data_IF_289372078937
#
_entry.id   IF_289372078937
#
_cell.length_a   1.000
_cell.length_b   1.000
_cell.length_c   1.000
_cell.angle_alpha   90.00
_cell.angle_beta   90.00
_cell.angle_gamma   90.00
#
_symmetry.space_group_name_H-M   'P 1'
#
loop_
_entity.id
_entity.type
_entity.pdbx_description
1 polymer ?
#
# COMPACT_ATOMS: atom_id res chain seq x y z
N UNK A 1 2.93 26.83 -12.89
CA UNK A 1 3.60 25.49 -13.05
C UNK A 1 2.66 24.49 -13.26
N UNK A 2 2.44 23.96 -14.68
CA UNK A 2 1.90 22.83 -14.88
C UNK A 2 2.09 21.52 -14.63
N UNK A 3 0.45 20.84 -14.07
CA UNK A 3 1.20 19.05 -13.43
C UNK A 3 1.67 19.51 -12.13
N UNK A 4 1.63 20.69 -11.12
CA UNK A 4 1.58 20.51 -9.60
C UNK A 4 0.53 19.21 -8.86
N UNK A 5 -0.50 19.18 -9.38
CA UNK A 5 -1.71 18.65 -8.99
C UNK A 5 -1.36 16.48 -9.01
N UNK A 6 -0.32 16.66 -9.48
CA UNK A 6 0.30 15.16 -10.14
C UNK A 6 0.96 14.36 -9.07
N UNK A 7 0.75 13.71 -8.02
CA UNK A 7 1.45 12.99 -7.01
C UNK A 7 2.77 12.30 -7.76
N UNK A 8 2.77 11.96 -8.52
CA UNK A 8 3.71 11.02 -8.89
C UNK A 8 4.77 11.60 -9.57
N UNK A 9 4.56 13.36 -9.59
CA UNK A 9 5.73 13.91 -10.30
C UNK A 9 7.17 13.74 -9.72
N UNK A 10 7.27 13.82 -8.77
CA UNK A 10 8.47 13.88 -7.71
C UNK A 10 9.32 12.52 -7.95
N UNK A 11 8.32 11.29 -8.20
CA UNK A 11 9.19 10.05 -8.52
C UNK A 11 9.54 10.16 -10.33
N UNK A 12 8.62 10.75 -11.08
CA UNK A 12 8.96 10.82 -12.65
C UNK A 12 10.34 11.38 -12.86
N UNK A 13 10.41 12.40 -11.58
CA UNK A 13 11.58 13.25 -12.02
C UNK A 13 13.09 12.42 -11.44
N UNK A 14 12.83 12.39 -10.35
CA UNK A 14 13.72 10.88 -10.14
C UNK A 14 14.00 10.05 -11.27
N UNK A 15 12.77 8.97 -11.32
CA UNK A 15 13.07 8.31 -12.32
C UNK A 15 14.00 8.93 -13.78
N UNK A 16 13.67 9.85 -14.25
CA UNK A 16 14.20 10.92 -15.33
C UNK A 16 15.78 11.04 -14.88
N UNK A 17 16.03 11.72 -13.94
CA UNK A 17 17.14 11.89 -13.29
C UNK A 17 18.47 10.64 -13.33
N UNK A 18 18.26 9.52 -13.06
CA UNK A 18 18.74 8.31 -12.91
C UNK A 18 18.27 7.52 -14.65
N UNK A 19 17.50 8.03 -15.76
CA UNK A 19 17.60 7.76 -16.78
C UNK A 19 18.11 8.09 -17.71
N UNK A 20 18.26 9.68 -17.83
CA UNK A 20 19.19 10.86 -18.29
C UNK A 20 20.61 10.30 -19.01
N UNK A 21 21.32 9.83 -17.92
CA UNK A 21 22.77 9.44 -18.46
C UNK A 21 23.17 7.93 -19.27
N UNK A 22 22.22 7.23 -19.68
CA UNK A 22 22.26 6.08 -20.08
C UNK A 22 20.89 6.13 -21.56
N UNK A 23 19.91 7.26 -21.51
CA UNK A 23 19.05 7.44 -22.37
C UNK A 23 18.72 8.79 -23.05
N UNK A 24 19.37 9.45 -22.21
CA UNK A 24 18.80 11.07 -22.42
C UNK A 24 19.41 11.71 -23.82
N UNK A 25 20.10 11.39 -24.07
CA UNK A 25 20.61 11.88 -25.61
C UNK A 25 20.52 11.27 -27.07
N UNK A 26 19.63 10.03 -26.72
CA UNK A 26 19.01 9.21 -27.69
C UNK A 26 17.61 9.99 -28.33
N UNK A 27 17.53 10.05 -29.45
CA UNK A 27 16.33 10.10 -30.07
C UNK A 27 15.24 9.52 -30.16
N UNK A 28 14.00 10.17 -29.32
CA UNK A 28 12.72 8.87 -29.02
C UNK A 28 12.86 7.62 -29.53
N UNK A 29 12.98 7.72 -31.36
CA UNK A 29 13.20 6.32 -32.39
C UNK A 29 14.06 5.50 -32.02
N UNK A 30 14.81 5.78 -31.35
CA UNK A 30 16.24 4.77 -30.99
C UNK A 30 16.21 4.40 -29.10
N UNK A 31 15.12 4.53 -28.78
CA UNK A 31 14.58 4.22 -27.37
C UNK A 31 14.19 2.81 -27.19
N UNK A 32 14.67 1.86 -27.20
CA UNK A 32 13.99 0.69 -26.88
C UNK A 32 14.81 -0.61 -26.16
N UNK A 33 14.08 -1.36 -25.81
CA UNK A 33 14.38 -2.81 -24.84
C UNK A 33 15.98 -2.62 -25.28
N UNK A 34 17.13 -2.71 -26.19
CA UNK A 34 18.81 -3.42 -26.17
C UNK A 34 19.14 -1.99 -25.27
N UNK A 35 18.91 -0.24 -26.12
CA UNK A 35 19.74 0.62 -25.52
C UNK A 35 18.91 1.03 -24.21
N UNK A 36 18.16 0.67 -23.48
CA UNK A 36 17.67 0.14 -21.87
C UNK A 36 18.67 -0.87 -21.02
N UNK A 37 19.22 -1.63 -21.84
CA UNK A 37 20.19 -3.00 -21.15
C UNK A 37 20.98 -2.35 -20.38
N UNK A 38 21.71 -1.59 -20.59
CA UNK A 38 22.59 -0.27 -19.97
C UNK A 38 22.09 0.36 -18.85
N UNK A 39 21.05 0.85 -18.98
CA UNK A 39 20.43 1.18 -17.69
C UNK A 39 20.13 -0.02 -16.39
N UNK A 40 19.35 -1.01 -16.84
CA UNK A 40 18.58 -2.09 -16.49
C UNK A 40 20.47 -2.88 -15.67
N UNK A 41 21.01 -2.97 -16.40
CA UNK A 41 22.37 -3.82 -15.70
C UNK A 41 23.28 -2.42 -14.76
N UNK A 42 22.81 -1.57 -14.92
CA UNK A 42 23.55 -0.16 -13.39
C UNK A 42 22.65 -0.47 -12.45
N UNK A 43 21.61 -0.39 -12.82
CA UNK A 43 20.53 -0.84 -11.38
C UNK A 43 20.72 -1.94 -10.61
N UNK A 44 21.12 -3.25 -11.48
CA UNK A 44 21.31 -4.11 -11.23
C UNK A 44 22.71 -4.30 -9.60
N UNK A 45 23.23 -3.45 -11.26
CA UNK A 45 25.15 -3.55 -9.93
C UNK A 45 24.69 -2.61 -8.84
N UNK A 46 23.74 -1.57 -8.54
CA UNK A 46 23.52 -0.97 -7.52
C UNK A 46 22.57 -1.87 -6.50
N UNK A 47 22.51 -3.12 -6.95
CA UNK A 47 21.21 -3.68 -6.01
C UNK A 47 19.64 -3.39 -6.00
N UNK A 48 19.47 -2.82 -6.78
CA UNK A 48 18.37 -2.28 -6.97
C UNK A 48 17.14 -3.90 -7.53
N UNK A 49 15.94 -3.92 -6.67
CA UNK A 49 14.78 -4.72 -7.14
C UNK A 49 14.17 -4.89 -8.36
N UNK A 50 13.86 -5.84 -9.08
CA UNK A 50 13.29 -5.83 -10.34
C UNK A 50 12.21 -5.20 -10.20
N UNK A 51 11.04 -4.93 -9.06
CA UNK A 51 9.63 -4.03 -9.16
C UNK A 51 10.07 -2.42 -9.35
N UNK A 52 11.52 -1.87 -8.43
CA UNK A 52 11.81 -1.02 -8.31
C UNK A 52 12.54 -0.34 -10.20
N UNK A 53 13.40 -1.22 -10.77
CA UNK A 53 13.72 -1.10 -12.25
C UNK A 53 12.50 -0.77 -12.69
N UNK A 54 11.22 -1.84 -13.00
CA UNK A 54 9.76 -1.69 -13.53
C UNK A 54 9.55 -0.40 -13.59
N UNK A 55 9.31 0.13 -11.84
CA UNK A 55 9.05 1.52 -12.00
C UNK A 55 9.48 2.49 -13.01
N UNK A 56 10.66 2.28 -12.93
CA UNK A 56 11.40 3.43 -13.45
C UNK A 56 11.67 3.45 -15.34
N UNK A 57 11.45 1.76 -15.65
CA UNK A 57 10.57 1.43 -16.84
C UNK A 57 9.40 2.09 -17.61
N UNK A 58 8.50 2.16 -16.13
CA UNK A 58 7.16 2.38 -16.61
C UNK A 58 7.03 3.54 -16.43
N UNK A 59 8.11 5.10 -16.68
CA UNK A 59 8.01 6.10 -16.94
C UNK A 59 8.35 6.05 -18.69
N UNK A 60 9.82 5.31 -18.88
CA UNK A 60 9.88 5.31 -20.45
C UNK A 60 8.86 4.97 -20.96
N UNK A 61 8.24 3.77 -21.13
CA UNK A 61 6.75 3.33 -21.69
C UNK A 61 5.81 4.15 -21.61
N UNK A 62 5.88 4.99 -20.46
CA UNK A 62 4.53 6.27 -20.71
C UNK A 62 4.98 6.98 -21.18
N UNK A 63 6.27 7.55 -21.59
CA UNK A 63 6.34 8.45 -22.84
C UNK A 63 6.73 8.45 -24.09
N UNK A 64 7.20 7.20 -24.11
CA UNK A 64 6.91 6.48 -25.71
C UNK A 64 5.79 6.56 -26.30
N UNK A 65 4.43 6.07 -24.92
CA UNK A 65 3.71 5.69 -25.42
C UNK A 65 2.99 7.01 -25.76
N UNK A 66 3.32 8.11 -25.40
CA UNK A 66 2.43 9.24 -25.37
C UNK A 66 3.19 10.11 -26.74
N UNK A 67 4.22 9.93 -26.79
CA UNK A 67 4.88 10.38 -28.17
C UNK A 67 4.18 9.46 -29.23
N UNK A 68 4.51 8.25 -29.07
CA UNK A 68 3.17 7.93 -30.16
C UNK A 68 1.89 7.84 -30.26
N UNK A 69 0.98 8.55 -29.52
CA UNK A 69 -0.71 8.38 -29.37
C UNK A 69 -0.62 9.76 -29.04
N UNK A 70 -0.60 10.20 -28.43
CA UNK A 70 -0.92 11.90 -28.00
C UNK A 70 -0.68 12.82 -28.51
N UNK A 71 0.72 13.19 -27.94
CA UNK A 71 2.03 14.05 -28.70
C UNK A 71 1.78 14.45 -30.10
N UNK A 72 2.01 15.51 -30.25
CA UNK A 72 1.49 16.27 -31.86
C UNK A 72 3.03 17.32 -32.23
N UNK A 73 3.93 17.21 -33.04
CA UNK A 73 4.64 18.47 -33.42
C UNK A 73 4.09 19.46 -33.93
N UNK A 74 4.80 20.38 -34.27
CA UNK A 74 4.06 21.56 -35.18
C UNK A 74 3.75 21.51 -36.17
N UNK A 75 3.75 20.29 -36.99
CA UNK A 75 3.05 19.63 -38.08
C UNK A 75 1.74 19.09 -38.17
N UNK A 76 1.37 18.39 -36.47
CA UNK A 76 0.26 17.90 -35.95
C UNK A 76 0.49 16.16 -36.42
N UNK A 77 1.85 15.73 -35.84
CA UNK A 77 2.29 14.20 -36.44
C UNK A 77 2.96 13.90 -35.29
N UNK A 78 2.81 12.71 -34.94
CA UNK A 78 2.97 11.80 -33.65
C UNK A 78 4.28 11.98 -33.88
N UNK A 79 5.11 12.02 -32.31
CA UNK A 79 6.47 11.83 -32.56
C UNK A 79 7.22 10.37 -32.48
N UNK A 80 6.37 9.47 -32.62
CA UNK A 80 6.46 8.37 -32.90
C UNK A 80 5.41 7.34 -33.40
N UNK A 81 5.81 6.94 -34.79
CA UNK A 81 4.72 6.30 -35.32
C UNK A 81 4.35 4.96 -34.33
N UNK A 82 5.12 4.44 -33.86
CA UNK A 82 4.28 3.48 -32.71
C UNK A 82 6.12 3.43 -31.39
N UNK A 83 5.07 3.07 -30.63
CA UNK A 83 5.99 2.78 -29.54
C UNK A 83 6.32 1.41 -29.25
N UNK A 84 7.32 1.47 -28.94
CA UNK A 84 8.41 -0.49 -28.68
C UNK A 84 7.83 -1.03 -27.64
N UNK A 85 7.73 -2.32 -27.80
CA UNK A 85 7.67 -3.04 -26.88
C UNK A 85 8.31 -3.16 -25.58
N UNK A 86 8.73 -2.31 -24.61
CA UNK A 86 9.35 -2.78 -23.54
C UNK A 86 9.12 -3.70 -22.55
N UNK A 87 9.43 -4.96 -22.38
CA UNK A 87 9.47 -6.13 -21.19
C UNK A 87 10.04 -5.35 -19.73
N UNK A 88 9.12 -5.83 -19.42
CA UNK A 88 9.57 -5.27 -17.15
C UNK A 88 9.80 -7.02 -17.14
N UNK A 89 11.10 -6.46 -16.03
CA UNK A 89 11.22 -7.85 -15.58
C UNK A 89 10.47 -8.47 -14.38
N UNK A 90 10.72 -10.11 -14.19
CA UNK A 90 10.36 -10.80 -13.52
C UNK A 90 10.19 -10.22 -11.79
N UNK A 91 8.98 -10.31 -11.47
CA UNK A 91 8.93 -9.69 -9.80
C UNK A 91 8.74 -10.74 -8.75
N UNK A 92 9.67 -11.60 -8.57
CA UNK A 92 9.84 -12.97 -7.91
C UNK A 92 9.62 -12.41 -6.25
N UNK A 93 10.49 -11.60 -5.94
CA UNK A 93 10.74 -10.99 -4.28
C UNK A 93 9.47 -10.31 -3.70
N UNK A 94 8.38 -10.51 -4.02
CA UNK A 94 7.28 -10.13 -3.25
C UNK A 94 6.95 -10.28 -2.03
N UNK A 95 7.15 -9.55 -1.30
CA UNK A 95 7.16 -10.22 0.30
C UNK A 95 5.55 -10.18 0.44
N UNK A 96 5.54 -11.87 1.29
CA UNK A 96 4.57 -12.37 1.62
C UNK A 96 3.57 -11.43 3.21
N UNK A 97 2.29 -10.86 2.80
CA UNK A 97 1.35 -10.40 3.86
C UNK A 97 2.09 -11.41 5.30
N UNK A 98 1.85 -10.28 6.78
CA UNK A 98 2.41 -11.08 7.99
C UNK A 98 1.36 -10.41 9.24
N UNK A 99 0.32 -10.92 9.30
CA UNK A 99 -0.49 -10.68 10.38
C UNK A 99 -0.02 -11.41 11.35
N UNK A 100 -0.54 -10.03 12.43
CA UNK A 100 -0.03 -10.76 13.72
C UNK A 100 -0.97 -11.34 14.43
N UNK A 101 -0.22 -12.32 15.47
CA UNK A 101 -0.97 -12.80 16.39
C UNK A 101 -1.14 -11.98 17.50
N UNK A 102 -2.01 -12.13 18.62
CA UNK A 102 -2.78 -11.26 19.71
C UNK A 102 -1.60 -11.41 20.62
N UNK A 103 -0.44 -12.56 20.92
CA UNK A 103 0.80 -12.06 21.51
C UNK A 103 1.66 -11.23 20.67
N UNK A 104 1.63 -11.51 19.63
CA UNK A 104 2.86 -10.28 18.84
C UNK A 104 2.18 -8.67 18.76
N UNK A 105 0.94 -8.61 18.85
CA UNK A 105 0.37 -7.36 19.03
C UNK A 105 0.81 -6.94 20.04
N UNK A 106 0.55 -7.81 21.20
CA UNK A 106 0.52 -7.01 22.78
C UNK A 106 2.10 -6.93 22.87
N UNK A 107 3.01 -7.72 22.78
CA UNK A 107 4.21 -7.57 22.69
C UNK A 107 5.26 -6.20 22.25
N UNK A 108 4.51 -6.22 20.89
CA UNK A 108 4.64 -5.00 20.02
C UNK A 108 4.33 -3.40 20.58
N UNK A 109 2.69 -3.65 20.95
CA UNK A 109 2.32 -2.70 21.69
C UNK A 109 2.81 -2.02 22.81
N UNK A 110 2.59 -2.91 23.63
CA UNK A 110 4.07 -2.39 24.75
C UNK A 110 5.04 -1.49 24.79
N UNK A 111 5.73 -1.37 23.73
CA UNK A 111 7.16 -0.70 23.43
C UNK A 111 6.91 0.33 22.43
N UNK A 112 5.25 0.54 22.09
CA UNK A 112 4.98 1.87 21.46
C UNK A 112 5.06 3.22 22.18
N UNK A 113 5.23 4.59 21.80
CA UNK A 113 5.27 5.27 22.44
C UNK A 113 3.69 5.83 22.55
N UNK A 114 2.99 6.49 23.38
CA UNK A 114 1.44 6.55 23.70
C UNK A 114 0.74 6.71 22.00
N UNK A 115 1.53 7.97 21.55
CA UNK A 115 0.93 8.86 20.37
C UNK A 115 0.85 7.35 19.53
N UNK A 116 1.95 6.32 18.72
CA UNK A 116 1.90 5.72 18.03
C UNK A 116 0.94 3.99 18.46
N UNK A 117 1.17 4.22 19.82
CA UNK A 117 0.02 2.82 20.45
C UNK A 117 -1.37 2.74 19.96
N UNK A 118 -1.89 4.53 20.14
CA UNK A 118 -3.10 4.57 20.04
C UNK A 118 -3.50 4.33 18.47
N UNK A 119 -2.55 5.04 17.74
CA UNK A 119 -2.69 5.14 15.84
C UNK A 119 -2.61 3.64 15.42
N UNK A 120 -1.80 2.60 15.90
CA UNK A 120 -1.50 1.56 15.87
C UNK A 120 -2.94 0.69 16.17
N UNK A 121 -3.70 0.76 17.35
CA UNK A 121 -4.43 0.09 17.82
C UNK A 121 -5.72 0.71 16.84
N UNK A 122 -5.64 1.88 16.24
CA UNK A 122 -7.00 2.32 15.44
C UNK A 122 -6.76 1.67 14.30
N UNK A 123 -5.27 1.63 13.89
CA UNK A 123 -5.15 1.03 12.28
C UNK A 123 -5.17 -0.68 12.38
N UNK A 124 -5.10 -1.18 13.43
CA UNK A 124 -5.42 -2.74 13.49
C UNK A 124 -6.47 -3.01 13.41
N UNK A 125 -7.28 -2.40 14.02
CA UNK A 125 -9.28 -2.65 14.46
C UNK A 125 -9.79 -1.95 13.20
N UNK A 126 -9.05 -1.15 12.09
CA UNK A 126 -9.99 -0.47 10.84
C UNK A 126 -9.46 -0.85 9.69
N UNK A 127 -8.45 -1.70 9.38
CA UNK A 127 -7.80 -1.93 8.31
C UNK A 127 -7.71 -0.53 7.38
N UNK A 128 -7.40 0.17 7.50
CA UNK A 128 -7.15 1.79 7.53
C UNK A 128 -5.84 2.08 6.97
N UNK A 129 -5.29 2.34 5.45
CA UNK A 129 -4.14 2.76 5.39
C UNK A 129 -3.21 3.84 6.17
N UNK A 130 -1.49 4.07 5.98
CA UNK A 130 -1.61 5.01 6.97
C UNK A 130 -1.31 6.10 6.66
N UNK A 131 -1.49 6.65 5.42
CA UNK A 131 -2.10 8.01 5.33
C UNK A 131 -3.06 8.49 6.08
N UNK A 132 -4.29 7.83 6.09
CA UNK A 132 -5.44 7.89 6.03
C UNK A 132 -5.68 8.29 7.57
N UNK A 133 -4.73 7.18 8.26
CA UNK A 133 -4.34 7.31 9.90
C UNK A 133 -3.76 8.79 10.34
N UNK A 134 -2.74 8.46 9.38
CA UNK A 134 -2.08 10.14 9.83
C UNK A 134 -2.58 11.37 9.62
N UNK A 135 -3.97 11.77 8.91
CA UNK A 135 -4.27 12.76 8.25
C UNK A 135 -6.10 12.65 8.55
N UNK A 136 -6.16 12.13 9.58
CA UNK A 136 -7.85 11.50 10.43
C UNK A 136 -7.77 13.05 10.99
N UNK A 137 -9.09 13.65 10.42
CA UNK A 137 -9.50 14.82 11.28
C UNK A 137 -11.11 14.79 11.93
N UNK A 138 -11.40 15.31 12.69
CA UNK A 138 -12.50 15.37 13.36
C UNK A 138 -13.86 15.71 12.15
N UNK A 139 -13.81 16.55 11.61
CA UNK A 139 -15.00 16.67 10.64
C UNK A 139 -15.04 15.92 9.46
N UNK A 140 -14.37 14.66 9.37
CA UNK A 140 -14.76 13.74 9.08
C UNK A 140 -15.42 12.57 9.84
N UNK A 141 -15.73 12.74 10.55
CA UNK A 141 -16.42 11.99 12.11
C UNK A 141 -18.24 12.12 11.66
N UNK A 142 -19.19 11.52 10.66
CA UNK A 142 -20.28 11.35 11.11
C UNK A 142 -21.24 10.25 11.93
N UNK A 143 -22.03 11.38 12.83
CA UNK A 143 -22.97 10.36 13.68
C UNK A 143 -23.54 9.78 12.83
N UNK A 144 -24.25 8.65 13.31
CA UNK A 144 -25.08 7.75 13.04
C UNK A 144 -26.38 7.44 13.84
N UNK A 145 -27.05 7.93 14.43
CA UNK A 145 -27.41 7.97 15.58
C UNK A 145 -28.60 7.07 15.80
N UNK A 146 -29.37 6.36 14.75
CA UNK A 146 -30.17 5.19 14.53
C UNK A 146 -29.06 4.12 15.35
N UNK A 147 -28.16 3.86 14.90
CA UNK A 147 -27.22 2.75 15.17
C UNK A 147 -25.80 3.25 16.76
N UNK A 148 -26.59 4.51 17.15
CA UNK A 148 -25.57 5.25 18.66
C UNK A 148 -24.42 5.11 18.54
N UNK A 149 -23.66 5.25 17.21
CA UNK A 149 -22.77 4.99 16.86
C UNK A 149 -21.95 6.29 15.83
N UNK A 150 -20.53 6.64 15.14
CA UNK A 150 -19.87 7.33 14.62
C UNK A 150 -19.05 6.53 13.73
N UNK A 151 -18.96 7.00 12.38
CA UNK A 151 -18.25 6.81 11.56
C UNK A 151 -17.08 7.48 10.90
N UNK A 152 -15.86 7.13 10.23
CA UNK A 152 -15.26 8.27 9.44
C UNK A 152 -15.44 8.00 8.38
N UNK A 153 -16.22 9.06 7.44
CA UNK A 153 -15.88 9.36 5.68
C UNK A 153 -14.77 9.84 5.40
N UNK A 154 -13.85 9.08 5.01
CA UNK A 154 -12.34 9.83 4.78
C UNK A 154 -12.27 10.33 3.44
N UNK A 155 -12.18 11.24 3.14
CA UNK A 155 -12.01 11.86 1.66
C UNK A 155 -11.21 11.43 0.88
N UNK A 156 -12.06 11.25 -0.76
CA UNK A 156 -10.81 10.31 -1.79
C UNK A 156 -9.70 11.80 -2.29
N UNK A 157 -10.02 12.72 -1.84
CA UNK A 157 -9.36 13.77 -2.30
C UNK A 157 -7.92 13.33 -2.06
N UNK A 158 -7.26 12.91 -2.22
CA UNK A 158 -6.49 12.37 -0.91
C UNK A 158 -5.79 10.93 -1.35
N UNK A 159 -6.42 10.34 -2.57
CA UNK A 159 -5.82 9.29 -2.54
C UNK A 159 -5.65 9.01 -4.03
N UNK A 160 -5.10 7.69 -4.97
CA UNK A 160 -4.64 7.69 -5.99
C UNK A 160 -6.33 7.87 -7.22
N UNK A 161 -7.30 7.67 -6.14
CA UNK A 161 -8.45 7.04 -6.60
C UNK A 161 -9.85 7.48 -6.81
N UNK A 162 -9.95 8.98 -5.92
CA UNK A 162 -10.86 10.17 -5.87
C UNK A 162 -12.26 9.57 -5.43
N UNK A 163 -12.19 8.28 -4.81
CA UNK A 163 -13.58 7.93 -3.67
C UNK A 163 -12.97 7.94 -2.44
N UNK A 164 -14.76 8.20 -1.82
CA UNK A 164 -14.25 8.38 -0.09
C UNK A 164 -13.95 7.05 0.10
N UNK A 165 -13.79 7.06 1.55
CA UNK A 165 -13.37 5.90 2.27
C UNK A 165 -14.17 6.00 3.34
N UNK A 166 -15.43 4.62 3.53
CA UNK A 166 -16.01 4.43 5.06
C UNK A 166 -15.22 4.33 5.88
N UNK A 167 -15.07 4.23 7.16
CA UNK A 167 -14.21 3.78 7.87
C UNK A 167 -15.36 3.17 9.26
N UNK A 168 -15.86 2.08 9.60
CA UNK A 168 -16.05 1.67 10.52
C UNK A 168 -15.20 1.05 11.54
N UNK A 169 -15.59 1.50 12.16
CA UNK A 169 -14.92 1.28 14.08
C UNK A 169 -15.67 0.10 14.72
N UNK A 170 -15.02 -0.50 15.75
CA UNK A 170 -15.31 -1.72 16.76
C UNK A 170 -15.26 -0.79 17.64
N UNK A 171 -15.61 -1.53 18.88
CA UNK A 171 -15.63 -0.95 20.06
C UNK A 171 -13.77 -0.71 20.84
N UNK A 172 -13.14 -1.21 20.54
CA UNK A 172 -11.87 -0.58 20.91
C UNK A 172 -10.99 0.34 20.01
N UNK A 173 -11.91 0.99 18.70
CA UNK A 173 -11.54 1.44 17.80
C UNK A 173 -12.25 3.08 18.01
N UNK A 174 -13.37 2.60 18.55
CA UNK A 174 -14.25 3.83 19.02
C UNK A 174 -13.07 4.17 20.66
N UNK A 175 -12.65 3.27 21.21
CA UNK A 175 -12.24 3.84 22.54
C UNK A 175 -11.01 5.00 22.08
N UNK A 176 -10.19 4.41 21.50
CA UNK A 176 -9.16 4.96 20.86
C UNK A 176 -9.39 6.32 20.65
N UNK A 177 -10.69 6.43 19.66
CA UNK A 177 -11.54 7.84 19.64
C UNK A 177 -11.77 8.88 20.48
N UNK A 178 -12.25 7.87 21.49
CA UNK A 178 -12.61 9.00 22.48
C UNK A 178 -11.60 9.42 23.28
N UNK A 179 -10.55 8.55 23.41
CA UNK A 179 -9.26 8.84 24.35
C UNK A 179 -8.57 10.24 23.69
N UNK A 180 -8.68 10.00 22.02
CA UNK A 180 -8.41 11.36 21.41
C UNK A 180 -8.85 12.56 21.51
N UNK A 181 -9.97 12.63 21.79
CA UNK A 181 -10.82 13.91 21.65
C UNK A 181 -10.72 15.02 22.85
N UNK A 182 -10.32 16.36 22.56
CA UNK A 182 -10.19 17.30 23.68
C UNK A 182 -8.46 17.63 23.11
N UNK A 183 -7.70 16.55 22.61
CA UNK A 183 -6.19 16.56 22.28
C UNK A 183 -5.93 17.33 20.98
N UNK A 184 -6.82 17.65 20.44
CA UNK A 184 -6.28 18.87 18.87
C UNK A 184 -7.79 18.99 18.39
N UNK A 185 -7.93 19.88 17.89
CA UNK A 185 -9.21 20.51 17.26
C UNK A 185 -9.26 20.22 16.00
N UNK A 186 -8.89 19.70 15.13
CA UNK A 186 -8.53 19.75 13.69
C UNK A 186 -8.27 18.10 13.55
N UNK A 187 -7.42 17.32 13.59
CA UNK A 187 -6.65 16.24 13.63
C UNK A 187 -7.08 15.21 14.66
N UNK A 188 -7.37 13.99 14.47
CA UNK A 188 -7.44 12.85 15.91
C UNK A 188 -6.73 12.26 15.70
N UNK A 189 -5.22 12.20 15.27
CA UNK A 189 -3.75 11.86 15.75
C UNK A 189 -2.71 13.11 15.74
N UNK A 190 -2.22 13.20 16.89
CA UNK A 190 -1.36 14.37 16.68
C UNK A 190 0.08 13.95 17.40
N UNK A 191 1.38 14.30 17.30
CA UNK A 191 2.31 14.63 17.92
C UNK A 191 2.57 15.53 19.18
N UNK A 192 3.90 15.46 19.86
CA UNK A 192 3.76 16.65 20.58
C UNK A 192 3.76 18.26 20.05
N UNK A 193 3.23 19.29 20.43
CA UNK A 193 2.59 20.58 19.86
C UNK A 193 1.53 20.60 18.99
N UNK A 194 0.51 19.39 19.02
CA UNK A 194 -0.56 19.98 18.08
C UNK A 194 -0.30 19.39 16.43
N UNK A 195 1.11 19.18 16.09
CA UNK A 195 1.30 18.78 14.94
C UNK A 195 1.14 17.28 14.32
N UNK A 196 0.01 16.85 13.26
CA UNK A 196 -0.17 15.54 13.02
C UNK A 196 1.04 14.87 12.58
N UNK A 197 1.00 13.71 13.11
CA UNK A 197 1.77 12.59 13.06
C UNK A 197 2.27 12.30 11.29
N UNK A 198 3.16 12.56 10.89
CA UNK A 198 3.52 12.44 9.83
C UNK A 198 3.36 11.14 8.72
N UNK A 199 3.98 9.79 9.80
CA UNK A 199 4.44 8.44 9.36
C UNK A 199 4.03 7.73 10.72
N UNK A 200 3.65 6.69 10.29
CA UNK A 200 4.22 5.99 11.91
C UNK A 200 5.14 4.77 11.60
N UNK A 201 5.78 4.68 10.27
CA UNK A 201 7.22 3.93 10.78
C UNK A 201 8.20 4.78 10.32
N UNK A 202 8.20 5.37 11.49
CA UNK A 202 9.34 6.09 12.70
C UNK A 202 10.50 5.40 13.34
N UNK A 203 11.62 6.17 13.57
CA UNK A 203 12.55 5.69 14.59
C UNK A 203 12.12 4.81 15.70
N UNK A 204 10.59 5.25 16.30
CA UNK A 204 10.41 4.68 17.35
C UNK A 204 9.12 3.46 16.89
N UNK A 205 9.04 3.53 15.91
CA UNK A 205 8.22 1.78 15.55
C UNK A 205 9.57 0.91 15.12
N UNK A 206 10.26 1.33 14.37
CA UNK A 206 11.50 0.49 14.53
C UNK A 206 11.95 -0.39 15.66
N UNK A 207 12.53 0.39 16.68
CA UNK A 207 13.15 0.55 18.01
C UNK A 207 12.31 -0.48 18.54
N UNK A 208 10.67 0.06 18.54
CA UNK A 208 9.93 -1.05 19.40
C UNK A 208 9.46 -2.45 18.82
N UNK A 209 9.69 -2.63 17.39
CA UNK A 209 9.91 -3.92 17.02
C UNK A 209 10.82 -4.95 16.93
N UNK A 210 12.25 -4.28 16.71
CA UNK A 210 13.03 -4.75 17.52
C UNK A 210 13.14 -5.40 18.92
N UNK A 211 12.69 -4.64 19.56
CA UNK A 211 12.73 -4.83 21.03
C UNK A 211 11.33 -5.70 21.63
N UNK A 212 10.58 -6.02 20.37
CA UNK A 212 9.89 -6.72 20.08
C UNK A 212 9.63 -8.20 19.78
N UNK A 213 11.53 -8.85 19.05
CA UNK A 213 11.68 -9.90 18.33
C UNK A 213 11.05 -9.64 16.93
N UNK A 214 10.32 -8.56 16.51
CA UNK A 214 9.59 -8.68 15.48
C UNK A 214 9.92 -8.02 14.39
N UNK A 215 11.22 -7.70 14.00
CA UNK A 215 12.06 -6.71 13.12
C UNK A 215 11.26 -6.68 11.75
N UNK A 216 10.94 -7.81 11.38
CA UNK A 216 10.07 -7.90 10.16
C UNK A 216 8.96 -7.14 10.03
N UNK A 217 8.14 -6.97 10.78
CA UNK A 217 6.46 -6.11 11.39
C UNK A 217 6.81 -5.09 10.47
N UNK A 218 5.71 -4.92 9.53
CA UNK A 218 5.73 -3.11 8.99
C UNK A 218 4.11 -2.32 9.63
N UNK A 219 3.68 -1.25 9.29
CA UNK A 219 3.10 -0.59 9.54
C UNK A 219 1.85 -1.51 8.93
N UNK A 220 2.39 -1.65 7.44
CA UNK A 220 0.94 -2.05 6.70
C UNK A 220 0.61 -3.83 7.15
N UNK A 221 1.43 -4.53 8.05
CA UNK A 221 1.03 -6.01 8.66
C UNK A 221 0.22 -5.52 9.37
N UNK A 222 -0.12 -4.48 10.33
CA UNK A 222 -1.52 -3.80 10.87
C UNK A 222 -2.85 -4.36 10.07
N UNK A 223 -2.60 -4.28 8.53
CA UNK A 223 -4.05 -3.68 7.88
C UNK A 223 -4.36 -5.33 7.47
N UNK A 224 -3.43 -5.81 7.06
CA UNK A 224 -3.26 -7.48 6.71
C UNK A 224 -3.34 -7.97 8.28
N UNK A 225 -3.27 -7.95 9.40
CA UNK A 225 -3.83 -8.90 10.59
C UNK A 225 -5.34 -8.51 10.66
N UNK A 226 -5.78 -6.94 10.54
CA UNK A 226 -7.28 -6.67 10.66
C UNK A 226 -8.10 -7.52 9.53
N UNK A 227 -7.71 -7.65 8.09
CA UNK A 227 -8.08 -8.36 7.02
C UNK A 227 -8.21 -10.21 7.35
N UNK A 228 -6.95 -10.47 8.24
CA UNK A 228 -6.72 -11.74 8.34
C UNK A 228 -8.14 -12.40 9.39
N UNK A 229 -7.84 -11.31 10.46
CA UNK A 229 -8.86 -11.49 11.48
C UNK A 229 -9.95 -11.39 11.24
N UNK A 230 -10.97 -10.64 10.16
CA UNK A 230 -12.19 -10.55 9.82
C UNK A 230 -12.37 -11.95 8.60
N UNK A 231 -11.11 -12.52 8.06
CA UNK A 231 -11.55 -13.97 7.32
C UNK A 231 -11.42 -15.05 8.56
N UNK A 232 -10.69 -15.20 9.37
CA UNK A 232 -11.05 -16.02 10.85
C UNK A 232 -12.58 -16.27 11.60
N UNK A 233 -12.60 -14.64 11.28
CA UNK A 233 -14.05 -14.66 12.00
C UNK A 233 -15.16 -15.27 10.79
N UNK A 234 -15.38 -15.84 10.02
CA UNK A 234 -15.57 -16.01 8.81
C UNK A 234 -16.60 -14.67 8.22
N UNK A 235 -16.39 -13.32 8.09
CA UNK A 235 -16.60 -12.12 7.28
C UNK A 235 -16.60 -12.68 5.92
N UNK A 236 -17.69 -12.45 5.06
CA UNK A 236 -17.18 -12.44 3.47
C UNK A 236 -16.67 -12.22 3.14
N UNK A 237 -15.89 -12.45 1.29
CA UNK A 237 -15.01 -11.71 1.05
C UNK A 237 -15.52 -10.20 0.84
N UNK A 238 -16.58 -10.19 0.03
CA UNK A 238 -17.12 -8.81 -0.53
C UNK A 238 -17.02 -7.55 0.93
N UNK A 239 -17.47 -8.31 1.69
CA UNK A 239 -17.30 -7.39 2.82
C UNK A 239 -16.30 -6.64 3.54
N UNK A 240 -15.50 -7.82 3.39
CA UNK A 240 -13.65 -7.53 4.02
C UNK A 240 -13.19 -6.69 2.49
N UNK A 241 -13.71 -6.35 1.38
CA UNK A 241 -13.13 -5.67 0.27
C UNK A 241 -13.19 -4.52 0.59
N UNK A 242 -14.72 -3.87 1.14
CA UNK A 242 -15.24 -2.27 1.65
C UNK A 242 -14.32 -1.96 2.58
N UNK A 243 -14.27 -3.19 3.67
CA UNK A 243 -13.95 -2.75 5.06
C UNK A 243 -12.30 -1.98 4.64
N UNK A 244 -11.86 -3.47 3.53
CA UNK A 244 -10.68 -2.77 3.42
C UNK A 244 -10.04 -1.95 2.66
N UNK A 245 -11.12 -1.20 2.08
CA UNK A 245 -10.94 -0.29 0.98
C UNK A 245 -10.15 -0.48 -0.52
N UNK A 246 -10.58 -2.25 -0.66
CA UNK A 246 -10.18 -2.51 -2.11
C UNK A 246 -11.50 -1.96 -2.98
N UNK A 247 -10.75 -2.11 -4.04
CA UNK A 247 -11.63 -1.67 -5.67
C UNK A 247 -12.17 -3.32 -6.00
N UNK A 248 -13.47 -3.10 -6.08
CA UNK A 248 -14.34 -3.63 -7.44
C UNK A 248 -15.00 -2.15 -7.43
N UNK A 249 -15.25 -2.16 -8.89
CA UNK A 249 -15.72 -1.06 -9.27
C UNK A 249 -17.04 -0.99 -9.14
N UNK A 250 -17.81 0.18 -8.49
CA UNK A 250 -19.40 0.59 -8.13
C UNK A 250 -19.56 0.89 -6.74
N UNK A 251 -18.54 1.07 -5.80
CA UNK A 251 -18.80 1.15 -4.68
C UNK A 251 -19.58 2.43 -4.57
N UNK A 252 -20.73 2.28 -4.15
CA UNK A 252 -21.28 4.05 -4.39
C UNK A 252 -21.03 4.65 -3.06
N UNK A 253 -20.88 6.00 -2.79
CA UNK A 253 -20.84 6.78 -1.61
C UNK A 253 -22.09 6.66 -0.74
N UNK A 254 -23.09 5.64 -1.19
CA UNK A 254 -24.17 5.84 -0.07
C UNK A 254 -24.53 4.69 -0.09
N UNK A 255 -24.27 4.48 1.86
CA UNK A 255 -24.61 3.76 2.21
C UNK A 255 -25.62 3.62 3.26
N UNK A 256 -26.61 2.60 2.87
CA UNK A 256 -27.99 2.42 4.09
C UNK A 256 -27.32 2.53 5.44
N UNK A 257 -28.17 2.71 6.39
CA UNK A 257 -28.06 2.95 7.94
C UNK A 257 -27.90 1.31 7.97
N UNK A 258 -28.50 0.19 7.22
CA UNK A 258 -29.02 -1.20 7.31
C UNK A 258 -27.37 -1.50 7.55
N UNK A 259 -26.83 -1.26 5.51
CA UNK A 259 -25.50 -1.32 5.61
C UNK A 259 -24.29 -0.97 6.21
N UNK A 260 -24.08 0.03 6.94
CA UNK A 260 -23.35 0.24 7.79
C UNK A 260 -23.61 -0.37 9.13
N UNK A 261 -24.73 -0.65 9.71
CA UNK A 261 -25.24 -2.20 10.68
C UNK A 261 -24.39 -3.26 10.82
N UNK A 262 -24.31 -3.69 9.27
CA UNK A 262 -23.77 -5.18 8.96
C UNK A 262 -22.06 -4.44 9.16
N UNK A 263 -21.42 -3.64 8.54
CA UNK A 263 -20.24 -3.60 8.47
C UNK A 263 -19.81 -3.45 9.72
N UNK A 264 -20.77 -3.00 10.80
CA UNK A 264 -20.06 -2.63 12.63
C UNK A 264 -20.26 -4.47 12.65
N UNK A 265 -21.26 -4.74 13.27
CA UNK A 265 -21.20 -6.32 13.24
C UNK A 265 -19.91 -7.53 12.69
N UNK A 266 -19.57 -6.84 11.25
CA UNK A 266 -18.80 -7.30 11.11
C UNK A 266 -17.23 -6.95 11.69
N UNK A 267 -16.94 -5.99 11.94
CA UNK A 267 -15.84 -5.59 12.44
C UNK A 267 -15.99 -5.87 14.51
N UNK A 268 -16.72 -5.95 14.60
CA UNK A 268 -17.05 -5.72 16.29
C UNK A 268 -16.51 -7.63 16.88
N UNK A 269 -16.63 -8.66 15.25
CA UNK A 269 -16.33 -9.52 15.65
C UNK A 269 -14.73 -9.75 15.56
N UNK A 270 -13.96 -9.06 15.49
CA UNK A 270 -12.56 -9.21 15.77
C UNK A 270 -11.81 -7.58 16.77
N UNK A 271 -12.63 -7.49 17.94
CA UNK A 271 -12.33 -6.99 18.81
C UNK A 271 -11.97 -8.07 19.52
N UNK A 272 -11.04 -7.57 20.61
CA UNK A 272 -10.42 -8.50 21.76
C UNK A 272 -11.88 -9.42 22.79
N UNK A 273 -12.21 -10.68 22.59
CA UNK A 273 -13.02 -11.06 23.56
C UNK A 273 -11.81 -13.01 23.52
N UNK A 274 -11.41 -12.69 24.26
CA UNK A 274 -10.89 -13.41 24.99
C UNK A 274 -10.38 -15.00 24.98
N UNK A 275 -10.43 -15.17 23.69
CA UNK A 275 -10.78 -16.88 23.08
C UNK A 275 -9.80 -16.83 21.92
N UNK A 276 -8.84 -17.41 22.11
CA UNK A 276 -7.55 -18.14 21.52
C UNK A 276 -7.79 -18.19 20.24
N UNK A 277 -6.72 -17.22 19.16
CA UNK A 277 -7.11 -17.24 17.59
C UNK A 277 -6.31 -18.72 17.60
N UNK A 278 -6.52 -19.27 15.98
CA UNK A 278 -5.76 -19.70 15.71
C UNK A 278 -4.33 -19.58 15.23
N UNK A 279 -2.97 -20.14 15.72
CA UNK A 279 -1.72 -19.88 14.85
C UNK A 279 -2.00 -20.06 13.83
N UNK A 280 -0.99 -19.72 12.93
CA UNK A 280 -0.73 -19.79 11.38
C UNK A 280 -0.10 -20.28 11.16
N UNK A 281 -0.53 -21.78 10.83
CA UNK A 281 -0.49 -22.97 10.00
C UNK A 281 0.22 -22.50 8.61
N UNK A 282 1.45 -22.34 8.54
CA UNK A 282 2.08 -22.59 7.22
C UNK A 282 1.58 -23.65 6.14
N UNK A 283 0.68 -24.18 5.78
CA UNK A 283 0.84 -25.51 5.31
C UNK A 283 1.85 -25.01 3.88
N UNK A 284 3.21 -25.56 3.53
CA UNK A 284 4.21 -25.47 2.81
C UNK A 284 3.44 -27.16 2.36
N UNK A 285 3.27 -27.04 0.72
CA UNK A 285 3.29 -28.05 -0.29
C UNK A 285 4.72 -28.65 -0.44
N UNK A 286 4.92 -30.00 0.06
CA UNK A 286 6.19 -30.61 -0.12
C UNK A 286 6.43 -30.64 -1.43
N UNK A 287 5.32 -31.07 -2.70
CA UNK A 287 5.59 -31.36 -4.01
C UNK A 287 5.95 -30.15 -5.24
N UNK A 288 6.05 -29.41 -4.83
CA UNK A 288 6.83 -28.30 -5.65
C UNK A 288 8.10 -28.82 -6.19
N UNK A 289 7.92 -29.64 -7.13
CA UNK A 289 9.31 -30.06 -7.78
C UNK A 289 9.88 -29.02 -8.28
N UNK A 290 10.86 -28.58 -8.09
CA UNK A 290 11.80 -28.24 -8.82
C UNK A 290 12.31 -28.85 -10.35
N UNK A 291 11.50 -28.20 -11.34
CA UNK A 291 12.09 -28.35 -13.16
C UNK A 291 13.27 -28.35 -13.27
N UNK A 292 14.25 -29.23 -13.54
CA UNK A 292 16.00 -29.37 -13.98
C UNK A 292 15.95 -28.22 -15.14
N UNK A 293 17.29 -27.59 -14.76
CA UNK A 293 17.51 -26.66 -15.43
C UNK A 293 18.03 -27.28 -17.08
N UNK A 294 17.87 -26.90 -18.01
CA UNK A 294 18.20 -27.71 -19.27
C UNK A 294 19.54 -27.36 -19.45
N UNK A 295 20.69 -28.58 -20.25
CA UNK A 295 22.29 -28.38 -19.80
C UNK A 295 21.94 -27.81 -21.22
N UNK A 296 23.37 -26.89 -20.73
CA UNK A 296 24.46 -26.94 -21.86
C UNK A 296 25.00 -27.77 -22.64
N UNK A 297 24.31 -27.44 -24.28
CA UNK A 297 25.00 -28.50 -25.13
C UNK A 297 26.86 -27.68 -25.19
N UNK A 298 27.41 -28.57 -24.75
CA UNK A 298 28.87 -28.21 -25.65
C UNK A 298 29.15 -28.70 -26.90
N UNK A 299 30.24 -28.10 -27.70
CA UNK A 299 30.58 -28.30 -29.46
C UNK A 299 31.85 -29.37 -28.85
N UNK A 300 31.00 -30.33 -29.98
CA UNK A 300 31.50 -31.80 -30.52
C UNK A 300 32.06 -30.96 -31.72
N UNK A 301 33.60 -30.44 -31.77
CA UNK A 301 34.15 -30.48 -33.01
C UNK A 301 34.30 -32.09 -33.42
N UNK A 302 34.26 -32.27 -35.01
CA UNK A 302 34.55 -33.06 -36.01
C UNK A 302 35.34 -32.65 -37.13
N UNK A 303 36.23 -32.79 -37.36
CA UNK A 303 37.51 -33.07 -38.88
C UNK A 303 36.77 -32.27 -39.93
#
# INVERSE_FOLDING_TARGET
MDYQHKRSIGRYAQSLKILDPHIGDLPLRRVHQGTLESFIRYRRKQGMRANTINRDLAVVRRILTLAARLWRDDSGLTWLETAPLLQLLDCDDARKPYPLSWDEQSRLFARLPEHLREMALFKVNTGTREQEVTCLRWNWEVSIPELKTSVFVVPGGGVKNGEDRLVVMNAEARAVINRQRGRNAEYVFTYSKGRPVDRINTKAWRRAREEAGLPQVRVHDLKHTFGRRLRAKGVSHETRQVLLGHKNGQITTHYSAAEVGELIEAVEKVSWSGSSAPTLTLIKNENSRKSPAIGRRENVKLV
#
